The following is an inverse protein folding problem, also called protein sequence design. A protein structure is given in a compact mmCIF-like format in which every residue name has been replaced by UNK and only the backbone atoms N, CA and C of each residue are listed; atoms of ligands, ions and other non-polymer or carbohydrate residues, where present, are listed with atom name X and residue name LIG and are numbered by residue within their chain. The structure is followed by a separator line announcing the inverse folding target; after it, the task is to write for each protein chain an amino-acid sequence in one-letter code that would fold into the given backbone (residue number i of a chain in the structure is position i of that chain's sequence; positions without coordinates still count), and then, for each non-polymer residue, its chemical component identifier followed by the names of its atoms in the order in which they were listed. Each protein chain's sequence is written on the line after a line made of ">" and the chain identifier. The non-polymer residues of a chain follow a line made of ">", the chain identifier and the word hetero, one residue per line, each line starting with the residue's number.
data_IF_683721551245
#
_entry.id   IF_683721551245
#
_cell.length_a   1.000
_cell.length_b   1.000
_cell.length_c   1.000
_cell.angle_alpha   90.00
_cell.angle_beta   90.00
_cell.angle_gamma   90.00
#
_symmetry.space_group_name_H-M   'P 1'
#
loop_
_entity.id
_entity.type
_entity.pdbx_description
1 polymer ?
#
# COMPACT_ATOMS: atom_id res chain seq x y z
N UNK A 1 9.81 12.54 -27.96
CA UNK A 1 9.51 11.64 -26.83
C UNK A 1 8.57 12.24 -26.25
N UNK A 2 7.23 12.36 -26.13
CA UNK A 2 6.35 13.62 -25.54
C UNK A 2 5.89 13.06 -23.70
N UNK A 3 6.41 13.67 -22.75
CA UNK A 3 6.34 13.32 -21.38
C UNK A 3 5.11 13.98 -21.21
N UNK A 4 3.65 12.75 -21.27
CA UNK A 4 2.62 12.40 -21.07
C UNK A 4 2.73 13.37 -19.71
N UNK A 5 2.86 13.86 -18.53
CA UNK A 5 2.92 14.13 -17.26
C UNK A 5 1.65 14.26 -16.89
N UNK A 6 1.18 13.27 -16.19
CA UNK A 6 -0.35 12.86 -15.49
C UNK A 6 0.32 13.31 -14.25
N UNK A 7 -1.49 14.06 -13.52
CA UNK A 7 -1.36 14.84 -12.26
C UNK A 7 -0.51 13.74 -11.07
N UNK A 8 0.14 14.39 -10.25
CA UNK A 8 1.14 13.41 -9.30
C UNK A 8 1.47 14.85 -8.09
N UNK A 9 1.09 14.40 -7.10
CA UNK A 9 1.51 15.88 -5.79
C UNK A 9 1.98 14.58 -4.49
N UNK A 10 3.09 14.97 -3.76
CA UNK A 10 4.00 14.40 -2.85
C UNK A 10 3.57 16.00 -1.73
N UNK A 11 2.76 15.45 -0.72
CA UNK A 11 2.73 15.79 0.31
C UNK A 11 2.79 15.36 1.91
N UNK A 12 4.14 16.69 2.29
CA UNK A 12 4.49 16.58 3.67
C UNK A 12 4.03 17.51 4.62
N UNK A 13 4.11 17.62 5.97
CA UNK A 13 4.55 19.05 6.54
C UNK A 13 5.48 18.71 7.22
N UNK A 14 5.81 19.78 8.21
CA UNK A 14 7.47 19.69 9.50
C UNK A 14 6.76 18.46 10.06
N UNK A 15 5.46 19.17 10.68
CA UNK A 15 4.95 17.39 11.78
C UNK A 15 4.53 16.06 11.60
N UNK A 16 4.55 15.94 10.05
CA UNK A 16 4.92 14.44 9.10
C UNK A 16 6.57 14.10 9.31
N UNK A 17 7.35 15.56 9.38
CA UNK A 17 8.56 14.56 9.26
C UNK A 17 9.25 13.96 10.40
N UNK A 18 8.87 14.52 11.76
CA UNK A 18 8.72 14.34 13.07
C UNK A 18 8.60 13.18 13.43
N UNK A 19 6.74 12.69 13.03
CA UNK A 19 6.22 11.77 12.95
C UNK A 19 7.06 10.27 12.12
N UNK A 20 7.79 10.26 10.98
CA UNK A 20 8.20 9.91 9.91
C UNK A 20 10.12 9.60 10.57
N UNK A 21 10.50 10.42 11.57
CA UNK A 21 12.24 10.11 12.55
C UNK A 21 11.51 9.65 13.63
N UNK A 22 10.73 9.79 14.13
CA UNK A 22 10.39 8.81 15.65
C UNK A 22 9.63 7.91 15.57
N UNK A 23 8.69 7.45 14.74
CA UNK A 23 7.74 6.08 14.74
C UNK A 23 8.21 5.61 13.14
N UNK A 24 8.88 5.82 12.44
CA UNK A 24 9.06 5.15 11.21
C UNK A 24 9.90 4.15 11.22
N UNK A 25 11.03 4.00 11.63
CA UNK A 25 12.24 2.98 12.12
C UNK A 25 11.25 1.72 12.51
N UNK A 26 9.71 1.99 13.60
CA UNK A 26 9.66 1.08 13.50
C UNK A 26 8.55 -0.17 12.72
N UNK A 27 7.88 0.73 12.02
CA UNK A 27 7.35 0.25 10.95
C UNK A 27 6.83 1.58 10.30
N UNK A 28 6.52 1.42 8.81
CA UNK A 28 5.86 2.40 7.74
C UNK A 28 4.72 1.13 6.97
N UNK A 29 3.33 1.64 6.82
CA UNK A 29 2.61 1.11 6.58
C UNK A 29 2.37 1.97 5.35
N UNK A 30 1.53 1.70 4.12
CA UNK A 30 1.13 1.86 2.86
C UNK A 30 -0.13 1.30 2.33
N UNK A 31 -1.08 2.18 2.44
CA UNK A 31 -2.45 1.86 1.60
C UNK A 31 -2.51 2.43 0.68
N UNK A 32 -3.48 2.06 -0.63
CA UNK A 32 -4.10 3.26 -1.72
C UNK A 32 -5.61 3.05 -1.87
N UNK A 33 -5.68 3.82 -1.55
CA UNK A 33 -7.62 4.74 -1.77
C UNK A 33 -7.73 4.79 -2.91
N UNK A 34 -8.56 4.42 -3.62
CA UNK A 34 -9.15 4.78 -5.12
C UNK A 34 -10.63 4.95 -4.85
N UNK A 35 -11.39 5.63 -6.34
CA UNK A 35 -12.54 6.49 -6.11
C UNK A 35 -12.83 7.27 -5.13
N UNK A 36 -11.78 7.73 -4.41
CA UNK A 36 -11.91 9.54 -3.74
C UNK A 36 -12.56 10.71 -4.31
N UNK A 37 -12.24 10.56 -5.31
CA UNK A 37 -12.59 12.00 -5.87
C UNK A 37 -13.39 12.10 -7.28
N UNK A 38 -14.25 12.87 -7.99
CA UNK A 38 -15.45 13.36 -9.14
C UNK A 38 -14.25 12.42 -10.42
N UNK A 39 -12.86 12.76 -9.82
CA UNK A 39 -11.45 12.47 -10.94
C UNK A 39 -10.79 10.64 -10.73
N UNK A 40 -10.38 10.00 -11.70
CA UNK A 40 -9.68 9.30 -11.21
C UNK A 40 -8.38 9.11 -10.63
N UNK A 41 -8.38 9.85 -9.50
CA UNK A 41 -7.06 10.14 -8.81
C UNK A 41 -6.78 9.37 -7.53
N UNK A 42 -5.64 8.42 -7.51
CA UNK A 42 -5.86 7.54 -6.26
C UNK A 42 -4.68 8.19 -5.27
N UNK A 43 -4.89 7.82 -4.01
CA UNK A 43 -4.32 8.54 -2.93
C UNK A 43 -3.67 6.98 -2.20
N UNK A 44 -2.69 7.56 -1.97
CA UNK A 44 -1.29 6.44 -1.12
C UNK A 44 -1.30 7.14 -0.09
N UNK A 45 -1.59 6.17 0.91
CA UNK A 45 -1.06 7.33 2.42
C UNK A 45 0.31 6.64 3.01
N UNK A 46 1.07 7.30 3.41
CA UNK A 46 2.45 6.38 4.65
C UNK A 46 1.87 6.88 5.71
N UNK A 47 1.51 5.75 6.73
CA UNK A 47 0.77 5.55 8.01
C UNK A 47 2.01 4.76 8.60
N UNK A 48 2.22 5.63 9.95
CA UNK A 48 3.47 5.43 10.65
C UNK A 48 2.10 5.60 12.42
N UNK A 49 2.44 4.17 13.37
CA UNK A 49 1.75 3.92 14.35
C UNK A 49 2.76 4.85 15.49
N UNK A 50 1.93 5.54 16.58
CA UNK A 50 2.73 6.11 17.30
C UNK A 50 2.76 5.25 18.90
N UNK A 51 3.52 5.69 20.13
CA UNK A 51 3.68 5.09 21.34
C UNK A 51 2.55 4.51 21.76
N UNK A 52 1.32 4.81 21.59
CA UNK A 52 -0.12 4.47 21.88
C UNK A 52 -1.02 3.48 20.55
N UNK A 53 0.35 2.94 20.01
CA UNK A 53 -0.66 2.04 18.07
C UNK A 53 -1.39 2.67 17.60
N UNK A 54 -1.40 3.95 17.89
CA UNK A 54 -2.82 4.83 16.88
C UNK A 54 -2.13 5.10 15.65
N UNK A 55 -2.65 5.26 14.29
CA UNK A 55 -2.05 5.53 13.02
C UNK A 55 -2.03 6.69 12.74
N UNK A 56 -1.01 7.69 12.62
CA UNK A 56 -0.71 9.02 12.19
C UNK A 56 -0.62 8.69 10.70
N UNK A 57 -0.66 9.71 9.68
CA UNK A 57 -1.00 9.98 8.45
C UNK A 57 0.76 10.76 8.40
N UNK A 58 1.80 9.82 7.82
CA UNK A 58 2.93 10.36 7.82
C UNK A 58 3.51 11.27 6.20
N UNK A 59 2.48 10.48 5.54
CA UNK A 59 2.55 11.33 3.99
C UNK A 59 1.69 10.98 3.32
N UNK A 60 1.65 12.16 2.11
CA UNK A 60 0.37 11.48 1.32
C UNK A 60 0.87 11.86 -0.67
N UNK A 61 0.81 10.57 -1.17
CA UNK A 61 1.01 10.23 -2.82
C UNK A 61 -0.50 10.48 -3.28
N UNK A 62 -1.19 11.57 -4.14
CA UNK A 62 -1.83 12.21 -4.86
C UNK A 62 -1.68 12.15 -6.63
N UNK A 63 -2.03 10.66 -7.03
CA UNK A 63 -1.57 10.42 -8.66
C UNK A 63 -2.68 10.10 -9.38
N UNK A 64 -2.59 10.06 -10.62
CA UNK A 64 -3.81 9.53 -11.24
C UNK A 64 -3.41 7.93 -11.55
N UNK A 65 -2.09 8.07 -11.14
CA UNK A 65 -1.96 5.96 -11.64
C UNK A 65 -0.90 5.97 -9.98
N UNK A 66 -0.89 4.51 -9.38
CA UNK A 66 -0.42 3.88 -8.04
C UNK A 66 0.71 2.95 -9.26
N UNK A 67 1.52 3.14 -9.93
CA UNK A 67 2.76 2.48 -10.42
C UNK A 67 4.19 2.41 -9.39
N UNK A 68 4.66 1.76 -9.79
CA UNK A 68 6.43 1.74 -9.13
C UNK A 68 7.01 2.87 -9.24
N UNK A 69 6.88 3.62 -10.40
CA UNK A 69 6.93 4.73 -10.71
C UNK A 69 6.65 6.20 -10.10
N UNK A 70 5.34 6.08 -9.62
CA UNK A 70 4.73 7.20 -8.60
C UNK A 70 4.97 7.05 -7.45
N UNK A 71 5.29 5.65 -7.09
CA UNK A 71 5.66 4.84 -5.56
C UNK A 71 6.96 5.60 -5.26
N UNK A 72 8.18 5.14 -6.26
CA UNK A 72 9.46 5.55 -6.05
C UNK A 72 9.81 6.77 -6.21
N UNK A 73 8.85 7.96 -6.84
CA UNK A 73 8.62 9.48 -6.39
C UNK A 73 8.24 9.71 -5.19
N UNK A 74 7.41 9.08 -4.61
CA UNK A 74 7.20 9.51 -3.05
C UNK A 74 8.10 9.22 -1.92
N UNK A 75 9.00 7.75 -2.47
CA UNK A 75 10.08 7.66 -1.75
C UNK A 75 11.17 8.30 -1.68
N UNK A 76 11.22 8.65 -3.67
CA UNK A 76 12.49 10.20 -3.89
C UNK A 76 12.33 11.31 -2.67
N UNK A 77 11.16 11.75 -2.68
CA UNK A 77 10.39 12.88 -1.81
C UNK A 77 10.87 12.29 -0.16
N UNK A 78 10.36 11.75 0.29
CA UNK A 78 10.65 11.25 1.50
C UNK A 78 12.39 11.06 2.34
N UNK A 79 13.19 10.55 1.17
CA UNK A 79 14.44 10.44 1.37
C UNK A 79 14.89 12.10 1.07
N UNK A 80 14.22 12.55 0.46
CA UNK A 80 15.34 14.30 0.18
C UNK A 80 14.30 15.01 2.06
N UNK A 81 13.04 14.41 2.68
CA UNK A 81 12.36 15.66 3.18
C UNK A 81 13.12 14.66 4.85
N UNK A 82 13.59 13.76 4.61
CA UNK A 82 14.06 12.73 6.02
C UNK A 82 15.03 12.64 5.38
N UNK A 83 16.53 12.70 5.46
CA UNK A 83 17.62 11.61 4.70
C UNK A 83 18.29 10.69 5.78
N UNK A 84 18.63 10.80 6.81
CA UNK A 84 18.19 9.99 7.80
C UNK A 84 17.17 8.69 8.17
N UNK A 85 15.87 8.56 7.19
CA UNK A 85 14.83 7.77 7.21
C UNK A 85 15.79 6.56 6.67
N UNK A 86 14.72 5.51 7.70
CA UNK A 86 14.83 4.26 7.67
C UNK A 86 14.02 3.65 8.45
N UNK A 87 13.43 2.30 7.93
CA UNK A 87 12.26 1.32 8.68
C UNK A 87 12.57 -0.07 8.50
N UNK A 88 12.35 -0.32 9.80
CA UNK A 88 12.52 -2.50 9.92
C UNK A 88 11.73 -2.96 9.27
N UNK A 89 10.69 -2.27 9.07
CA UNK A 89 9.38 -3.04 8.73
C UNK A 89 8.20 -2.01 7.78
N UNK A 90 8.26 -2.79 6.11
CA UNK A 90 7.36 -2.25 5.45
C UNK A 90 6.07 -3.14 4.84
N UNK A 91 5.02 -2.41 5.82
CA UNK A 91 3.07 -2.99 5.19
C UNK A 91 2.94 -2.32 4.47
N UNK A 92 2.41 -3.54 3.36
CA UNK A 92 1.70 -3.04 2.49
C UNK A 92 0.20 -4.01 1.93
N UNK A 93 -0.30 -3.87 0.90
CA UNK A 93 -1.01 -4.96 0.00
C UNK A 93 0.09 -5.93 -0.58
N UNK A 94 -0.74 -7.11 -1.06
CA UNK A 94 0.06 -8.13 -1.68
C UNK A 94 0.84 -7.57 -2.70
N UNK A 95 0.21 -6.35 -3.86
CA UNK A 95 0.60 -5.61 -4.28
C UNK A 95 2.26 -5.88 -4.55
N UNK A 96 2.71 -5.82 -5.71
CA UNK A 96 4.73 -5.17 -5.51
C UNK A 96 5.06 -4.39 -5.83
N UNK A 97 4.08 -3.20 -6.25
CA UNK A 97 4.20 -1.71 -6.41
C UNK A 97 5.04 -1.54 -5.44
N UNK A 98 4.37 -1.51 -4.09
CA UNK A 98 4.91 -0.56 -2.61
C UNK A 98 6.64 -1.20 -2.27
N UNK A 99 5.87 -2.34 -2.94
CA UNK A 99 7.27 -3.00 -2.21
C UNK A 99 9.05 -2.21 -3.33
N UNK A 100 8.18 -2.73 -4.35
CA UNK A 100 9.49 -2.74 -5.74
C UNK A 100 9.95 -0.74 -5.56
N UNK A 101 8.52 -0.04 -5.25
CA UNK A 101 8.80 1.95 -5.53
C UNK A 101 10.16 1.67 -4.06
N UNK A 102 9.84 1.17 -3.09
CA UNK A 102 10.63 1.19 -1.90
C UNK A 102 12.18 0.78 -2.10
N UNK A 103 12.16 -0.44 -2.41
CA UNK A 103 13.51 -0.69 -2.88
C UNK A 103 14.08 -0.02 -3.91
N UNK A 104 13.50 0.15 -4.96
CA UNK A 104 14.11 0.88 -6.03
C UNK A 104 15.09 2.53 -5.36
N UNK A 105 14.32 3.00 -4.17
CA UNK A 105 15.18 3.97 -3.58
C UNK A 105 15.91 3.84 -2.60
N UNK A 106 15.67 2.85 -1.48
CA UNK A 106 16.46 2.48 -0.71
C UNK A 106 16.80 1.27 -0.56
N UNK A 107 17.90 1.02 -2.03
CA UNK A 107 18.24 -0.60 -2.09
C UNK A 107 18.97 -1.31 -0.74
N UNK A 108 20.01 -0.17 -0.65
CA UNK A 108 20.29 -1.08 1.26
C UNK A 108 19.63 -1.31 2.68
N UNK A 109 18.22 -0.98 2.03
CA UNK A 109 17.50 -1.11 3.22
C UNK A 109 17.49 -2.47 3.57
N UNK A 110 17.63 -3.27 5.25
CA UNK A 110 17.23 -4.49 5.31
C UNK A 110 16.15 -4.53 6.06
N UNK A 111 14.75 -3.42 5.80
CA UNK A 111 13.50 -3.49 5.88
C UNK A 111 12.45 -5.20 5.39
N UNK A 112 11.65 -6.04 6.57
CA UNK A 112 11.24 -7.07 5.79
C UNK A 112 9.83 -6.17 5.58
N UNK A 113 9.47 -6.80 4.56
CA UNK A 113 8.14 -6.59 3.84
C UNK A 113 7.07 -7.14 4.69
N UNK A 114 5.77 -6.64 4.90
CA UNK A 114 4.58 -7.32 5.77
C UNK A 114 3.53 -7.51 4.66
N UNK A 115 2.86 -7.82 5.02
CA UNK A 115 1.26 -8.26 4.12
C UNK A 115 0.53 -7.39 5.23
N UNK A 116 -0.47 -6.64 4.77
CA UNK A 116 -1.65 -6.19 5.16
C UNK A 116 -2.36 -6.99 5.84
N UNK A 117 -3.24 -7.39 7.35
CA UNK A 117 -3.33 -7.89 7.82
C UNK A 117 -5.21 -8.17 7.11
N UNK A 118 -5.64 -6.83 6.81
CA UNK A 118 -6.87 -6.68 6.49
C UNK A 118 -7.04 -7.44 5.24
N UNK A 119 -5.61 -6.88 4.20
CA UNK A 119 -6.32 -7.55 3.02
C UNK A 119 -5.99 -9.00 2.45
N UNK A 120 -5.27 -9.38 3.85
CA UNK A 120 -5.05 -11.48 3.94
C UNK A 120 -6.44 -11.67 4.17
N UNK A 121 -7.13 -10.83 5.45
CA UNK A 121 -8.26 -11.46 5.56
C UNK A 121 -9.43 -11.41 4.97
N UNK A 122 -9.68 -10.71 3.95
CA UNK A 122 -10.13 -10.09 2.80
C UNK A 122 -9.99 -11.17 1.53
N UNK A 123 -8.50 -11.60 1.17
CA UNK A 123 -8.33 -12.46 0.80
C UNK A 123 -8.81 -14.30 0.16
N UNK A 124 -8.57 -14.14 2.14
CA UNK A 124 -8.72 -15.72 2.67
C UNK A 124 -10.67 -15.80 2.44
N UNK A 125 -11.08 -14.72 2.73
CA UNK A 125 -12.58 -14.68 2.85
C UNK A 125 -13.30 -15.16 1.45
N UNK A 126 -12.43 -14.23 0.58
CA UNK A 126 -13.23 -14.36 -1.36
C UNK A 126 -12.64 -15.49 -1.21
N UNK A 127 -11.60 -16.24 -1.46
CA UNK A 127 -11.31 -17.79 -1.39
C UNK A 127 -11.98 -18.69 -0.86
N UNK A 128 -12.37 -18.79 0.24
CA UNK A 128 -13.46 -19.68 1.18
C UNK A 128 -14.44 -19.55 0.39
N UNK A 129 -15.50 -18.48 0.15
CA UNK A 129 -16.39 -18.07 -0.90
C UNK A 129 -16.64 -18.62 -2.15
N UNK A 130 -15.63 -18.51 -2.79
CA UNK A 130 -15.44 -18.95 -4.15
C UNK A 130 -15.15 -20.42 -4.21
N UNK A 131 -14.53 -21.34 -3.22
CA UNK A 131 -14.44 -22.79 -3.02
C UNK A 131 -16.27 -23.15 -2.29
N UNK A 132 -16.71 -23.03 -1.43
CA UNK A 132 -17.88 -23.23 -1.11
C UNK A 132 -18.89 -23.20 -2.52
N UNK A 133 -18.99 -22.22 -2.71
CA UNK A 133 -20.12 -21.94 -4.19
C UNK A 133 -19.50 -22.62 -5.14
N UNK A 134 -18.42 -23.38 -5.24
CA UNK A 134 -17.82 -24.42 -6.72
C UNK A 134 -18.43 -25.93 -6.22
N UNK A 135 -18.55 -26.20 -4.37
CA UNK A 135 -18.43 -27.31 -4.11
C UNK A 135 -20.70 -27.25 -3.77
N UNK A 136 -21.46 -26.52 -3.90
CA UNK A 136 -22.54 -26.37 -4.10
C UNK A 136 -23.28 -26.15 -5.27
N UNK A 137 -22.22 -25.89 -6.74
CA UNK A 137 -23.24 -26.11 -8.06
C UNK A 137 -22.47 -27.45 -8.07
N UNK A 138 -21.66 -27.88 -7.78
CA UNK A 138 -20.79 -29.38 -8.22
C UNK A 138 -21.60 -30.19 -7.56
N UNK A 139 -22.54 -30.37 -6.42
CA UNK A 139 -23.66 -30.97 -5.98
C UNK A 139 -24.70 -30.45 -6.44
N UNK A 140 -25.18 -29.49 -6.76
CA UNK A 140 -26.61 -29.28 -7.72
C UNK A 140 -26.34 -29.97 -9.19
N UNK A 141 -24.92 -29.96 -9.62
CA UNK A 141 -25.17 -30.75 -11.01
C UNK A 141 -25.40 -32.22 -10.95
N UNK A 142 -24.18 -32.39 -9.98
CA UNK A 142 -24.51 -33.92 -9.80
C UNK A 142 -26.26 -34.72 -9.28
N UNK A 143 -26.74 -33.66 -8.29
CA UNK A 143 -28.18 -34.00 -8.29
C UNK A 143 -29.22 -33.94 -9.31
N UNK A 144 -28.97 -33.06 -10.38
CA UNK A 144 -29.74 -32.90 -11.50
C UNK A 144 -29.25 -34.24 -12.84
N UNK A 145 -28.22 -34.79 -12.74
CA UNK A 145 -27.67 -35.64 -13.53
C UNK A 145 -28.16 -37.37 -13.08
N UNK A 146 -28.87 -37.56 -11.77
CA UNK A 146 -29.28 -38.68 -11.02
C UNK A 146 -30.88 -38.73 -11.26
N UNK A 147 -31.39 -37.67 -12.32
CA UNK A 147 -32.61 -37.61 -12.18
C UNK A 147 -32.48 -38.05 -14.06
#
# INVERSE_FOLDING_TARGET
>A
LRSRWKFLAVIFNPKQREWLGKYGPRALCIDDTFNLTAYSLRLATIIVADEWDRALPAAYLLSYRMTGVEVGMMFTFVKKFLPSFYTDYLMTDDTNTFWNGFKKIFPESTAKKLLCHWHVQQAIKRSATKKLLNVCCSLALLKYRYR
#
